data_IF_460664630283
#
_entry.id   IF_460664630283
#
_cell.length_a   1.000
_cell.length_b   1.000
_cell.length_c   1.000
_cell.angle_alpha   90.00
_cell.angle_beta   90.00
_cell.angle_gamma   90.00
#
_symmetry.space_group_name_H-M   'P 1'
#
loop_
_entity.id
_entity.type
_entity.pdbx_description
1 polymer ?
#
# COMPACT_ATOMS: atom_id res chain seq x y z
N UNK A 1 -33.52 15.68 -30.61
CA UNK A 1 -32.65 15.01 -30.30
C UNK A 1 -33.12 14.43 -29.13
N UNK A 2 -33.53 12.85 -29.43
CA UNK A 2 -34.18 12.08 -28.22
C UNK A 2 -32.88 11.60 -27.32
N UNK A 3 -33.32 12.59 -25.94
CA UNK A 3 -32.34 12.54 -24.69
C UNK A 3 -32.82 11.17 -24.04
N UNK A 4 -31.85 10.46 -24.28
CA UNK A 4 -32.14 8.50 -23.73
C UNK A 4 -31.52 8.76 -22.10
N UNK A 5 -32.88 8.55 -22.07
CA UNK A 5 -32.92 8.55 -20.65
C UNK A 5 -30.82 8.16 -19.92
N UNK A 6 -30.69 9.00 -18.95
CA UNK A 6 -29.08 8.77 -18.91
C UNK A 6 -29.15 6.99 -17.91
N UNK A 7 -30.20 7.05 -17.04
CA UNK A 7 -30.50 5.66 -16.07
C UNK A 7 -30.25 4.72 -16.74
N UNK A 8 -30.87 4.28 -18.20
CA UNK A 8 -31.32 3.42 -18.78
C UNK A 8 -29.89 3.02 -19.94
N UNK A 9 -28.87 4.16 -20.03
CA UNK A 9 -28.21 4.19 -20.50
C UNK A 9 -26.90 3.36 -19.60
N UNK A 10 -26.64 3.70 -17.99
CA UNK A 10 -25.70 3.43 -17.05
C UNK A 10 -26.37 1.88 -16.68
N UNK A 11 -27.58 1.27 -16.62
CA UNK A 11 -28.64 0.06 -16.71
C UNK A 11 -27.56 -1.16 -17.71
N UNK A 12 -27.42 -0.52 -18.94
CA UNK A 12 -27.03 -1.13 -20.40
C UNK A 12 -25.66 -1.41 -19.77
N UNK A 13 -24.77 -0.16 -19.42
CA UNK A 13 -23.10 -0.10 -19.32
C UNK A 13 -22.78 -1.27 -18.02
N UNK A 14 -23.72 -1.12 -16.97
CA UNK A 14 -23.50 -2.39 -15.67
C UNK A 14 -23.81 -3.58 -15.60
N UNK A 15 -24.72 -3.95 -17.00
CA UNK A 15 -25.25 -4.96 -17.33
C UNK A 15 -24.34 -5.79 -18.42
N UNK A 16 -23.15 -5.10 -19.16
CA UNK A 16 -22.78 -5.31 -20.62
C UNK A 16 -21.17 -5.64 -19.08
N UNK A 17 -20.78 -4.96 -18.47
CA UNK A 17 -19.63 -5.61 -17.22
C UNK A 17 -19.98 -6.16 -16.29
N UNK A 18 -21.44 -7.02 -16.71
CA UNK A 18 -21.26 -8.15 -15.51
C UNK A 18 -22.04 -7.76 -13.91
N UNK A 19 -22.70 -6.42 -14.12
CA UNK A 19 -23.15 -5.92 -12.84
C UNK A 19 -24.48 -5.84 -12.39
N UNK A 20 -25.20 -6.30 -11.94
CA UNK A 20 -26.58 -6.45 -12.12
C UNK A 20 -27.47 -5.42 -10.52
N UNK A 21 -26.98 -4.43 -10.30
CA UNK A 21 -27.90 -3.65 -9.40
C UNK A 21 -29.64 -3.87 -9.53
N UNK A 22 -30.14 -3.96 -8.52
CA UNK A 22 -31.61 -4.00 -8.83
C UNK A 22 -32.07 -2.65 -9.11
N UNK A 23 -31.65 -2.29 -8.35
CA UNK A 23 -32.14 -0.07 -9.02
C UNK A 23 -30.83 0.62 -8.98
N UNK A 24 -30.85 1.53 -10.00
CA UNK A 24 -29.57 2.06 -10.28
C UNK A 24 -29.38 3.69 -9.06
N UNK A 25 -29.25 3.89 -8.27
CA UNK A 25 -29.09 5.35 -7.22
C UNK A 25 -27.90 5.92 -7.40
N UNK A 26 -29.00 7.64 -8.09
CA UNK A 26 -27.59 8.16 -9.15
C UNK A 26 -27.43 9.51 -8.09
N UNK A 27 -26.83 9.10 -6.51
CA UNK A 27 -27.18 10.08 -5.28
C UNK A 27 -25.13 10.39 -5.54
N UNK A 28 -24.41 10.28 -6.26
CA UNK A 28 -23.31 10.84 -6.39
C UNK A 28 -22.07 9.52 -5.59
N UNK A 29 -22.85 8.89 -4.59
CA UNK A 29 -22.25 8.00 -3.40
C UNK A 29 -21.67 6.83 -4.17
N UNK A 30 -20.87 6.03 -3.53
CA UNK A 30 -21.07 4.77 -3.40
C UNK A 30 -21.69 3.42 -3.15
N UNK A 31 -22.43 2.56 -4.41
CA UNK A 31 -23.37 1.44 -4.23
C UNK A 31 -22.64 0.44 -4.40
N UNK A 32 -22.99 -0.59 -3.75
CA UNK A 32 -22.24 -1.85 -3.61
C UNK A 32 -23.47 -2.71 -4.39
N UNK A 33 -23.10 -3.92 -5.86
CA UNK A 33 -24.42 -4.66 -6.46
C UNK A 33 -23.70 -5.93 -6.82
N UNK A 34 -25.14 -6.89 -6.67
CA UNK A 34 -23.98 -7.95 -6.88
C UNK A 34 -23.26 -7.96 -8.67
N UNK A 35 -22.74 -9.20 -9.10
CA UNK A 35 -22.38 -9.36 -10.12
C UNK A 35 -23.42 -11.02 -10.97
N UNK A 36 -23.13 -10.84 -12.32
CA UNK A 36 -23.52 -12.08 -12.80
C UNK A 36 -23.12 -13.29 -12.31
N UNK A 37 -22.09 -13.25 -11.97
CA UNK A 37 -21.62 -14.69 -12.13
C UNK A 37 -21.78 -14.96 -10.25
N UNK A 38 -21.94 -14.01 -9.30
CA UNK A 38 -22.13 -14.19 -7.51
C UNK A 38 -23.10 -13.30 -8.05
N UNK A 39 -24.56 -13.83 -7.74
CA UNK A 39 -25.60 -13.13 -7.36
C UNK A 39 -26.26 -12.51 -6.30
N UNK A 40 -25.72 -13.51 -5.29
CA UNK A 40 -25.95 -13.62 -3.65
C UNK A 40 -24.40 -12.59 -2.67
N UNK A 41 -23.49 -12.23 -3.66
CA UNK A 41 -22.52 -11.15 -3.02
C UNK A 41 -22.49 -10.21 -3.66
N UNK A 42 -22.34 -8.87 -2.94
CA UNK A 42 -21.89 -7.48 -3.13
C UNK A 42 -20.43 -7.10 -3.90
N UNK A 43 -19.95 -8.30 -5.14
CA UNK A 43 -18.40 -8.10 -5.40
C UNK A 43 -18.28 -6.70 -6.80
N UNK A 44 -19.32 -6.20 -6.99
CA UNK A 44 -19.88 -5.03 -7.70
C UNK A 44 -19.95 -3.84 -7.28
N UNK A 45 -19.39 -2.86 -7.68
CA UNK A 45 -19.93 -1.70 -7.24
C UNK A 45 -19.35 0.13 -8.59
N UNK A 46 -20.74 0.78 -7.92
CA UNK A 46 -20.51 1.94 -9.24
C UNK A 46 -20.90 3.64 -8.57
N UNK A 47 -20.85 4.36 -9.22
CA UNK A 47 -21.61 5.94 -8.70
C UNK A 47 -21.48 5.91 -9.90
N UNK A 48 -23.08 6.70 -9.78
CA UNK A 48 -23.78 7.41 -10.77
C UNK A 48 -24.35 8.75 -10.43
N UNK A 49 -23.95 9.52 -11.39
CA UNK A 49 -24.51 11.13 -11.29
C UNK A 49 -25.66 11.14 -12.81
N UNK A 50 -26.43 12.09 -12.53
CA UNK A 50 -27.55 12.21 -13.63
C UNK A 50 -27.32 13.86 -14.20
N UNK A 51 -26.83 14.46 -13.42
CA UNK A 51 -26.39 16.16 -13.26
C UNK A 51 -25.70 15.89 -15.31
N UNK A 52 -26.06 16.81 -16.20
CA UNK A 52 -25.61 17.11 -17.28
C UNK A 52 -24.19 17.13 -16.95
N UNK A 53 -23.13 17.00 -17.48
CA UNK A 53 -23.25 15.30 -18.15
C UNK A 53 -22.97 14.52 -16.86
N UNK A 54 -24.03 13.47 -17.63
CA UNK A 54 -24.55 12.84 -16.98
C UNK A 54 -23.11 11.65 -16.16
N UNK A 55 -22.65 11.14 -15.33
CA UNK A 55 -21.56 10.50 -14.93
C UNK A 55 -21.60 8.82 -14.78
N UNK A 56 -20.74 7.92 -15.18
CA UNK A 56 -20.90 6.61 -14.07
C UNK A 56 -19.60 6.47 -14.15
N UNK A 57 -19.24 5.80 -12.93
CA UNK A 57 -18.07 4.95 -12.41
C UNK A 57 -18.69 3.59 -12.12
N UNK A 58 -17.94 2.72 -12.44
CA UNK A 58 -18.48 0.94 -12.18
C UNK A 58 -16.83 0.34 -11.84
N UNK A 59 -17.00 -0.57 -10.78
CA UNK A 59 -15.75 -1.60 -10.53
C UNK A 59 -16.70 -2.91 -10.51
N UNK A 60 -15.53 -3.77 -11.22
CA UNK A 60 -16.56 -5.50 -10.58
C UNK A 60 -14.73 -5.60 -10.10
N UNK A 61 -15.08 -6.28 -9.17
CA UNK A 61 -13.93 -6.84 -8.24
C UNK A 61 -13.80 -8.23 -8.50
N UNK A 62 -14.33 -9.09 -8.99
CA UNK A 62 -14.12 -10.68 -9.32
C UNK A 62 -13.21 -10.89 -10.69
N UNK A 63 -13.37 -9.75 -11.59
CA UNK A 63 -12.33 -9.97 -12.79
C UNK A 63 -11.42 -8.62 -12.85
N UNK A 64 -11.35 -7.67 -11.81
CA UNK A 64 -10.47 -6.64 -11.69
C UNK A 64 -11.47 -5.24 -12.57
N UNK A 65 -12.13 -5.35 -13.63
CA UNK A 65 -12.40 -4.55 -14.40
C UNK A 65 -13.35 -3.20 -14.22
N UNK A 66 -12.84 -2.16 -14.35
CA UNK A 66 -13.31 -0.86 -13.95
C UNK A 66 -13.50 0.18 -15.22
N UNK A 67 -14.48 1.15 -15.11
CA UNK A 67 -14.19 2.35 -15.92
C UNK A 67 -15.13 3.30 -15.72
N UNK A 68 -14.90 4.36 -16.73
CA UNK A 68 -16.21 5.60 -16.57
C UNK A 68 -16.73 5.68 -17.25
N UNK A 69 -17.54 6.30 -17.67
CA UNK A 69 -18.42 6.77 -18.58
C UNK A 69 -18.88 7.94 -18.32
N UNK A 70 -19.55 8.95 -19.93
CA UNK A 70 -19.31 10.20 -19.61
C UNK A 70 -20.91 10.29 -20.89
N UNK A 71 -21.95 10.82 -20.69
CA UNK A 71 -23.09 11.13 -21.68
C UNK A 71 -22.04 11.73 -23.01
N UNK A 72 -21.88 13.08 -22.28
CA UNK A 72 -20.94 14.39 -23.58
C UNK A 72 -19.00 13.63 -23.30
N UNK A 73 -19.09 14.57 -24.34
CA UNK A 73 -17.23 14.77 -24.43
C UNK A 73 -17.32 16.18 -23.67
N UNK A 74 -16.03 16.33 -23.01
CA UNK A 74 -15.42 17.32 -22.44
C UNK A 74 -15.40 18.61 -23.72
N UNK A 75 -15.12 18.10 -24.41
CA UNK A 75 -15.20 19.00 -25.87
C UNK A 75 -16.78 19.86 -26.43
N UNK A 76 -17.35 19.05 -26.35
CA UNK A 76 -18.69 19.91 -26.40
C UNK A 76 -19.33 20.61 -25.19
N UNK A 77 -18.96 20.71 -24.62
CA UNK A 77 -19.46 21.64 -23.26
C UNK A 77 -18.82 23.26 -23.57
N UNK A 78 -19.66 24.48 -23.17
CA UNK A 78 -19.19 25.34 -23.51
C UNK A 78 -18.10 26.42 -21.99
N UNK A 79 -17.70 26.82 -21.65
CA UNK A 79 -16.93 27.94 -21.30
C UNK A 79 -17.49 27.83 -19.59
N UNK A 80 -18.75 28.09 -19.89
CA UNK A 80 -19.18 28.00 -18.84
C UNK A 80 -20.27 26.91 -18.43
N UNK A 81 -20.34 26.05 -19.04
CA UNK A 81 -20.72 24.97 -18.69
C UNK A 81 -19.57 23.80 -17.56
N UNK A 82 -18.77 23.81 -18.48
CA UNK A 82 -17.07 23.03 -17.65
C UNK A 82 -16.84 24.15 -16.53
N UNK A 83 -17.56 25.38 -16.51
CA UNK A 83 -16.96 25.82 -15.01
C UNK A 83 -17.45 25.75 -13.83
N UNK A 84 -19.22 25.57 -14.12
CA UNK A 84 -20.09 25.04 -13.63
C UNK A 84 -20.00 23.40 -12.88
N UNK A 85 -19.25 22.65 -13.74
CA UNK A 85 -19.20 21.09 -13.73
C UNK A 85 -17.89 21.37 -12.71
N UNK A 86 -16.80 21.90 -13.11
CA UNK A 86 -15.55 22.02 -12.37
C UNK A 86 -16.01 22.17 -10.89
N UNK A 87 -16.77 23.21 -10.89
CA UNK A 87 -17.40 23.69 -9.57
C UNK A 87 -18.13 22.81 -8.39
N UNK A 88 -18.98 22.13 -9.30
CA UNK A 88 -19.62 20.91 -8.68
C UNK A 88 -19.01 20.13 -8.31
N UNK A 89 -18.21 19.22 -9.12
CA UNK A 89 -16.81 18.33 -8.69
C UNK A 89 -16.29 18.32 -7.87
N UNK A 90 -15.74 20.01 -7.51
CA UNK A 90 -15.49 20.59 -6.01
C UNK A 90 -15.94 20.31 -5.00
N UNK A 91 -17.00 20.63 -5.12
CA UNK A 91 -18.16 20.87 -3.94
C UNK A 91 -18.54 19.61 -3.65
N UNK A 92 -18.66 18.32 -4.57
CA UNK A 92 -19.05 16.89 -3.93
C UNK A 92 -17.67 16.19 -3.35
N UNK A 93 -16.66 16.87 -3.84
CA UNK A 93 -15.37 15.96 -3.37
C UNK A 93 -15.39 16.48 -2.08
N UNK A 94 -15.18 17.92 -2.20
CA UNK A 94 -15.21 18.67 -0.14
C UNK A 94 -16.00 18.54 0.54
N UNK A 95 -17.35 17.50 -0.25
CA UNK A 95 -18.34 16.65 0.97
C UNK A 95 -17.76 15.98 1.11
N UNK A 96 -17.41 15.03 0.43
CA UNK A 96 -17.20 13.77 0.92
C UNK A 96 -15.57 13.23 1.40
N UNK A 97 -14.63 14.76 1.45
CA UNK A 97 -13.83 14.75 2.40
C UNK A 97 -13.98 15.16 3.65
N UNK A 98 -15.23 16.28 4.00
CA UNK A 98 -15.59 16.16 5.06
C UNK A 98 -16.51 15.19 6.11
N UNK A 99 -17.13 14.47 4.96
CA UNK A 99 -17.85 13.26 5.76
C UNK A 99 -16.68 12.05 5.86
N UNK A 100 -15.74 11.52 5.40
CA UNK A 100 -14.61 11.13 5.64
C UNK A 100 -13.59 11.69 6.75
N UNK A 101 -13.42 13.13 6.75
CA UNK A 101 -12.82 13.60 8.00
C UNK A 101 -13.68 13.19 9.57
N UNK A 102 -14.81 13.33 9.49
CA UNK A 102 -15.73 13.01 10.77
C UNK A 102 -15.50 12.04 11.06
N UNK A 103 -16.43 10.69 9.55
CA UNK A 103 -16.39 9.78 10.17
C UNK A 103 -14.92 9.09 11.18
N UNK A 104 -13.61 9.66 10.45
CA UNK A 104 -12.16 9.26 10.66
C UNK A 104 -11.81 10.07 12.30
N UNK A 105 -12.44 10.89 12.55
CA UNK A 105 -12.47 11.90 13.69
C UNK A 105 -13.35 10.84 14.78
N UNK A 106 -14.45 10.29 14.52
CA UNK A 106 -15.32 9.32 14.96
C UNK A 106 -13.97 8.03 15.87
N UNK A 107 -13.92 7.57 14.85
CA UNK A 107 -13.24 6.50 14.85
C UNK A 107 -12.30 6.73 15.68
N UNK A 108 -11.39 8.02 15.45
CA UNK A 108 -10.10 7.86 16.06
C UNK A 108 -11.08 8.24 17.65
N UNK A 109 -11.55 8.91 17.94
CA UNK A 109 -12.26 9.17 19.77
C UNK A 109 -12.39 7.75 20.13
N UNK A 110 -12.95 7.06 19.26
CA UNK A 110 -13.41 5.23 19.53
C UNK A 110 -12.14 4.80 20.09
N UNK A 111 -11.13 4.58 19.14
CA UNK A 111 -9.94 4.26 19.47
C UNK A 111 -9.60 4.30 20.41
N UNK A 112 -9.20 5.75 21.04
CA UNK A 112 -8.60 6.18 22.47
C UNK A 112 -9.51 5.59 23.53
N UNK A 113 -11.11 5.92 23.27
CA UNK A 113 -11.16 5.18 24.69
C UNK A 113 -11.51 3.45 24.43
N UNK A 114 -11.22 2.77 23.62
CA UNK A 114 -10.45 1.65 23.85
C UNK A 114 -9.54 1.55 23.93
N UNK A 115 -8.26 1.61 23.94
CA UNK A 115 -7.20 1.59 23.83
C UNK A 115 -6.45 2.27 25.65
N UNK A 116 -7.70 3.54 26.38
CA UNK A 116 -7.45 3.66 27.29
C UNK A 116 -8.34 2.65 28.27
N UNK A 117 -8.74 1.70 27.70
CA UNK A 117 -9.61 1.05 28.86
C UNK A 117 -9.07 -0.32 29.07
N UNK A 118 -8.48 -0.70 28.08
CA UNK A 118 -7.39 -2.50 27.19
C UNK A 118 -6.14 -1.88 28.93
N UNK A 119 -6.46 -3.37 28.59
CA UNK A 119 -5.19 -3.91 29.76
C UNK A 119 -3.49 -4.42 28.93
N UNK A 120 -2.50 -4.23 29.73
CA UNK A 120 -1.39 -4.45 28.81
C UNK A 120 -1.77 -5.94 28.73
N UNK A 121 -0.66 -6.51 27.65
CA UNK A 121 -0.68 -7.36 26.33
C UNK A 121 -0.34 -8.73 27.87
N UNK A 122 -0.94 -9.90 27.76
CA UNK A 122 -0.82 -10.88 27.94
C UNK A 122 0.57 -11.61 27.63
N UNK A 123 1.69 -11.97 28.50
CA UNK A 123 2.74 -12.73 27.52
C UNK A 123 2.24 -13.91 26.96
N UNK A 124 1.64 -14.53 27.67
CA UNK A 124 1.30 -16.11 27.01
C UNK A 124 -0.05 -15.82 25.83
N UNK A 125 -0.35 -14.46 25.31
CA UNK A 125 -1.49 -14.37 24.33
C UNK A 125 -1.18 -15.43 23.26
N UNK A 126 -2.25 -16.23 22.96
CA UNK A 126 -2.25 -17.84 21.86
C UNK A 126 -1.49 -16.76 20.65
N UNK A 127 -1.60 -15.92 20.32
CA UNK A 127 -1.25 -15.13 18.66
C UNK A 127 0.36 -14.75 18.83
N UNK A 128 0.73 -14.51 20.36
CA UNK A 128 2.65 -13.84 20.11
C UNK A 128 3.04 -15.27 20.64
N UNK A 129 2.28 -16.57 21.06
CA UNK A 129 3.15 -17.51 21.22
C UNK A 129 3.22 -18.37 19.78
N UNK A 130 2.18 -18.31 18.86
CA UNK A 130 2.04 -19.06 17.70
C UNK A 130 3.13 -18.54 16.73
N UNK A 131 3.48 -17.08 17.02
CA UNK A 131 4.34 -15.83 16.21
C UNK A 131 5.78 -16.17 16.52
N UNK A 132 6.47 -17.15 17.68
CA UNK A 132 7.54 -16.97 18.32
C UNK A 132 7.82 -15.80 18.75
N UNK A 133 6.73 -14.21 19.36
CA UNK A 133 7.27 -13.20 19.78
C UNK A 133 6.61 -12.87 21.11
N UNK A 134 7.39 -12.01 21.70
CA UNK A 134 7.05 -11.28 22.63
C UNK A 134 6.11 -10.71 22.88
N UNK A 135 5.23 -10.42 24.30
CA UNK A 135 4.46 -8.58 24.67
C UNK A 135 4.99 -8.03 24.39
N UNK A 136 4.72 -6.82 23.91
CA UNK A 136 5.71 -5.51 24.12
C UNK A 136 4.83 -4.38 24.34
N UNK A 137 5.37 -3.67 25.15
CA UNK A 137 4.95 -2.52 26.46
C UNK A 137 3.94 -1.48 25.21
N UNK A 138 4.16 -1.44 23.86
CA UNK A 138 3.41 -0.79 23.02
C UNK A 138 2.34 -1.25 22.67
N UNK A 139 2.04 -2.59 22.92
CA UNK A 139 0.55 -2.78 22.22
C UNK A 139 -0.05 -2.94 23.44
N UNK A 140 -1.57 -3.62 23.43
CA UNK A 140 -2.55 -3.89 24.55
C UNK A 140 -3.50 -5.14 23.93
N UNK A 141 -4.04 -5.65 25.41
CA UNK A 141 -5.06 -6.24 25.06
C UNK A 141 -6.60 -5.67 25.53
N UNK A 142 -7.57 -6.44 24.68
CA UNK A 142 -9.33 -5.57 24.67
C UNK A 142 -9.79 -6.91 25.91
N UNK A 143 -10.65 -6.51 26.05
CA UNK A 143 -11.32 -7.33 27.15
C UNK A 143 -12.34 -8.50 26.41
N UNK A 144 -12.39 -8.06 25.35
CA UNK A 144 -12.55 -9.91 24.23
C UNK A 144 -11.24 -10.59 23.72
N UNK A 145 -10.39 -10.79 24.37
CA UNK A 145 -8.83 -11.02 24.17
C UNK A 145 -8.03 -10.78 22.87
N UNK A 146 -8.74 -9.77 22.34
CA UNK A 146 -8.15 -9.35 21.26
C UNK A 146 -6.91 -8.41 21.56
N UNK A 147 -5.66 -8.53 20.79
CA UNK A 147 -4.22 -7.63 21.02
C UNK A 147 -4.68 -6.56 19.94
N UNK A 148 -4.50 -5.02 20.67
CA UNK A 148 -4.64 -4.02 19.72
C UNK A 148 -3.21 -3.31 19.59
N UNK A 149 -3.07 -2.80 18.06
CA UNK A 149 -2.16 -2.56 17.56
C UNK A 149 -2.43 -1.34 17.33
N UNK A 150 -2.26 -0.11 18.02
CA UNK A 150 -2.32 1.60 17.88
C UNK A 150 -1.90 1.72 15.96
N UNK A 151 -3.14 2.54 15.12
CA UNK A 151 -2.44 2.78 14.04
C UNK A 151 -2.07 4.52 14.57
N UNK A 152 -1.40 4.48 14.47
CA UNK A 152 -0.48 6.33 14.47
C UNK A 152 -0.56 7.07 13.11
N UNK A 153 -0.84 8.34 12.89
CA UNK A 153 -0.57 9.19 12.27
C UNK A 153 1.03 9.73 11.95
N UNK A 154 1.82 10.30 11.11
CA UNK A 154 2.87 11.08 11.24
C UNK A 154 3.17 11.67 12.52
N UNK A 155 2.26 12.47 12.85
CA UNK A 155 2.42 13.66 14.52
C UNK A 155 2.43 12.63 15.57
N UNK A 156 2.26 11.06 15.32
CA UNK A 156 1.99 10.20 16.79
C UNK A 156 0.71 10.11 17.29
N UNK A 157 -0.63 10.75 16.24
CA UNK A 157 -2.04 10.95 17.39
C UNK A 157 -2.36 9.46 16.52
N UNK A 158 -3.33 8.80 17.42
CA UNK A 158 -3.79 7.42 17.40
C UNK A 158 -5.03 7.72 16.16
N UNK A 159 -5.18 6.85 15.49
CA UNK A 159 -6.27 7.31 14.17
C UNK A 159 -7.50 5.98 14.22
N UNK A 160 -6.24 4.74 14.38
CA UNK A 160 -7.13 4.00 14.52
C UNK A 160 -6.78 2.47 14.82
N UNK A 161 -7.09 1.25 15.11
CA UNK A 161 -6.84 -0.11 16.22
C UNK A 161 -6.87 -1.01 15.07
N UNK A 162 -5.65 -1.85 14.76
CA UNK A 162 -6.04 -3.28 14.08
C UNK A 162 -5.83 -3.99 15.54
N UNK A 163 -6.91 -4.75 15.67
CA UNK A 163 -7.53 -5.82 16.60
C UNK A 163 -6.76 -7.25 16.18
N UNK A 164 -5.68 -7.74 16.67
CA UNK A 164 -5.37 -9.21 16.27
C UNK A 164 -6.07 -10.02 17.20
N UNK A 165 -7.18 -11.16 16.58
CA UNK A 165 -7.61 -11.90 17.71
C UNK A 165 -6.49 -13.22 17.81
N UNK A 166 -6.80 -13.99 19.15
CA UNK A 166 -6.50 -15.20 19.39
C UNK A 166 -5.98 -16.19 18.10
N UNK A 167 -7.28 -16.08 17.20
CA UNK A 167 -6.90 -17.52 15.89
C UNK A 167 -6.11 -17.15 15.10
N UNK A 168 -5.51 -15.60 14.86
CA UNK A 168 -4.80 -14.77 14.18
C UNK A 168 -5.23 -13.59 13.45
N UNK A 169 -6.77 -13.67 12.89
CA UNK A 169 -7.85 -12.69 12.55
C UNK A 169 -7.68 -11.53 12.75
N UNK A 170 -6.99 -10.39 11.97
CA UNK A 170 -7.41 -9.42 11.57
C UNK A 170 -8.03 -8.13 11.20
N UNK A 171 -8.61 -7.33 12.03
CA UNK A 171 -9.35 -6.90 11.91
C UNK A 171 -8.90 -5.04 12.24
N UNK A 172 -9.41 -4.22 11.58
CA UNK A 172 -9.01 -2.62 11.58
C UNK A 172 -10.16 -2.06 11.99
N UNK A 173 -10.59 -1.02 13.21
CA UNK A 173 -11.64 -0.63 13.49
C UNK A 173 -12.35 -0.07 12.42
N UNK A 174 -13.48 -0.31 12.49
CA UNK A 174 -14.88 0.53 11.23
C UNK A 174 -14.41 2.33 11.10
N UNK A 175 -14.16 2.52 10.10
CA UNK A 175 -14.17 4.21 9.42
C UNK A 175 -13.00 4.41 10.15
N UNK A 176 -11.83 3.89 10.99
CA UNK A 176 -10.32 4.04 11.29
C UNK A 176 -9.88 4.57 9.99
N UNK A 177 -8.92 5.32 10.26
CA UNK A 177 -7.96 6.08 8.86
C UNK A 177 -6.89 5.36 9.32
N UNK A 178 -6.30 4.16 7.94
CA UNK A 178 -5.24 3.47 8.20
C UNK A 178 -4.07 3.91 6.66
N UNK A 179 -4.89 4.53 5.73
CA UNK A 179 -3.74 4.98 5.02
C UNK A 179 -3.06 5.97 5.53
N UNK A 180 -1.64 6.03 5.15
CA UNK A 180 -0.63 6.92 5.73
C UNK A 180 -0.51 6.42 7.57
N UNK A 181 -1.16 5.28 8.06
CA UNK A 181 -0.78 5.05 9.47
C UNK A 181 0.26 4.21 9.69
N UNK A 182 0.85 4.33 10.33
CA UNK A 182 1.97 3.17 11.08
C UNK A 182 1.77 2.70 12.38
N UNK A 183 2.47 1.80 12.77
CA UNK A 183 2.84 1.22 14.24
C UNK A 183 4.53 1.40 14.13
N UNK A 184 5.03 1.53 15.73
CA UNK A 184 6.65 2.43 15.77
C UNK A 184 6.60 1.16 16.86
N UNK A 185 7.78 0.12 16.46
CA UNK A 185 8.43 -0.92 17.58
C UNK A 185 10.01 0.18 18.02
N UNK A 186 9.69 0.48 18.96
CA UNK A 186 10.98 2.26 19.22
C UNK A 186 11.85 1.02 19.38
N UNK A 187 13.11 1.31 19.16
CA UNK A 187 14.38 0.43 19.03
C UNK A 187 15.56 1.15 19.42
N UNK A 188 17.07 1.06 19.25
CA UNK A 188 18.03 2.22 19.82
C UNK A 188 18.04 3.06 18.44
N UNK A 189 18.29 4.53 19.21
CA UNK A 189 18.30 5.34 18.27
C UNK A 189 19.16 5.69 17.07
N UNK A 190 20.74 4.79 17.25
CA UNK A 190 21.57 4.90 16.98
C UNK A 190 21.33 3.97 15.73
N UNK A 191 20.74 2.73 15.78
CA UNK A 191 20.56 1.53 14.86
C UNK A 191 19.76 2.09 13.49
N UNK A 192 19.86 1.76 12.75
CA UNK A 192 19.31 1.60 11.32
C UNK A 192 17.57 1.97 11.54
N UNK A 193 16.72 2.16 11.10
CA UNK A 193 15.20 2.09 10.74
C UNK A 193 15.02 0.84 9.82
N UNK A 194 14.03 -0.40 10.07
CA UNK A 194 13.14 -0.68 9.58
C UNK A 194 11.71 -0.61 9.15
N UNK A 195 10.99 -0.67 7.75
CA UNK A 195 9.95 -0.80 7.80
C UNK A 195 9.25 -1.72 7.09
N UNK A 196 8.25 -2.86 7.51
CA UNK A 196 7.91 -3.77 7.14
C UNK A 196 6.05 -3.85 7.10
N UNK A 197 5.33 -4.95 6.36
CA UNK A 197 4.04 -5.13 6.31
C UNK A 197 3.07 -5.22 7.46
N UNK A 198 3.80 -6.08 8.37
CA UNK A 198 3.27 -7.10 9.07
C UNK A 198 3.50 -6.59 11.06
N UNK A 199 2.71 -6.87 11.80
CA UNK A 199 3.10 -6.89 13.11
C UNK A 199 4.21 -7.63 13.15
N UNK A 200 3.58 -9.15 13.66
CA UNK A 200 4.26 -10.05 13.63
C UNK A 200 6.14 -9.82 13.35
N UNK A 201 5.91 -9.76 11.86
CA UNK A 201 7.18 -9.13 11.09
C UNK A 201 8.32 -8.45 11.53
N UNK A 202 7.27 -7.14 11.68
CA UNK A 202 7.77 -6.13 12.51
C UNK A 202 8.68 -6.51 13.66
N UNK A 203 8.15 -7.39 15.00
CA UNK A 203 8.30 -7.60 16.02
C UNK A 203 9.78 -8.86 16.22
N UNK A 204 9.67 -9.38 15.04
CA UNK A 204 10.70 -10.36 14.55
C UNK A 204 12.23 -9.87 14.64
N UNK A 205 11.79 -8.54 13.68
CA UNK A 205 12.83 -7.74 12.88
C UNK A 205 14.02 -7.46 14.80
N UNK A 206 12.72 -6.59 14.93
CA UNK A 206 12.81 -5.46 16.62
C UNK A 206 13.88 -6.64 17.50
N UNK A 207 13.02 -7.95 17.55
CA UNK A 207 13.74 -9.40 18.64
C UNK A 207 14.95 -9.50 17.86
N UNK A 208 15.56 -9.16 17.02
CA UNK A 208 16.58 -9.59 16.04
C UNK A 208 17.88 -8.42 16.30
N UNK A 209 17.50 -7.43 15.97
CA UNK A 209 18.31 -6.57 16.01
C UNK A 209 18.24 -4.85 16.86
N UNK A 210 17.29 -5.32 17.52
CA UNK A 210 17.02 -3.63 18.12
C UNK A 210 16.88 -2.78 17.78
N UNK A 211 16.58 -2.70 16.35
CA UNK A 211 16.20 -1.49 15.13
C UNK A 211 14.90 -0.78 15.82
N UNK A 212 14.84 0.70 15.56
CA UNK A 212 13.80 0.87 15.51
C UNK A 212 12.41 0.05 14.39
N UNK A 213 11.81 -0.09 14.05
CA UNK A 213 10.77 -0.42 13.49
C UNK A 213 9.21 0.13 12.89
N UNK A 214 9.20 0.21 11.74
CA UNK A 214 7.80 0.91 11.40
C UNK A 214 6.92 -0.42 10.61
N UNK A 215 5.60 -0.61 11.14
CA UNK A 215 4.85 -1.26 10.45
C UNK A 215 3.51 -0.55 9.69
N UNK A 216 3.63 -0.79 8.77
CA UNK A 216 3.01 -0.11 7.34
C UNK A 216 1.55 -0.61 7.20
N UNK A 217 0.94 -2.00 8.53
CA UNK A 217 -0.47 -2.58 8.02
C UNK A 217 -0.60 -3.02 6.91
N UNK A 218 0.34 -2.91 5.58
CA UNK A 218 -0.15 -3.86 4.21
C UNK A 218 0.65 -2.90 3.08
N UNK A 219 1.26 -3.68 2.23
CA UNK A 219 2.28 -3.52 1.25
C UNK A 219 1.73 -2.48 0.48
N UNK A 220 0.22 -1.44 0.58
CA UNK A 220 0.03 -0.62 -0.83
C UNK A 220 0.28 0.69 0.38
N UNK A 221 0.75 0.39 1.80
CA UNK A 221 0.98 1.44 2.46
C UNK A 221 2.57 2.12 2.90
N UNK A 222 3.47 0.69 2.22
CA UNK A 222 4.96 0.81 2.29
C UNK A 222 5.22 2.37 2.19
N UNK A 223 4.77 2.41 1.13
CA UNK A 223 5.42 3.57 -0.19
C UNK A 223 5.42 5.12 0.94
N UNK A 224 3.97 5.19 1.52
CA UNK A 224 3.85 6.28 2.25
C UNK A 224 4.13 6.41 3.57
N UNK A 225 4.52 5.04 4.01
CA UNK A 225 5.82 5.06 5.41
C UNK A 225 6.70 5.35 5.37
N UNK A 226 7.26 5.20 3.82
CA UNK A 226 8.89 4.73 3.66
C UNK A 226 9.10 6.39 3.45
N UNK A 227 7.80 7.25 2.67
CA UNK A 227 8.18 8.61 2.40
C UNK A 227 8.23 9.41 3.75
N UNK A 228 7.39 8.93 4.61
CA UNK A 228 7.09 9.83 6.20
C UNK A 228 8.55 9.93 7.17
N UNK A 229 8.78 8.43 6.78
CA UNK A 229 10.16 8.43 7.52
C UNK A 229 11.49 8.89 7.04
N UNK A 230 11.29 8.95 5.52
CA UNK A 230 12.52 9.34 5.32
C UNK A 230 12.56 10.69 5.38
N UNK A 231 11.25 11.64 4.82
CA UNK A 231 11.59 13.35 5.68
C UNK A 231 11.40 13.06 6.73
N UNK A 232 11.63 12.27 7.75
CA UNK A 232 11.51 12.68 9.44
C UNK A 232 12.99 12.64 9.32
N UNK A 233 13.76 11.79 9.07
CA UNK A 233 15.02 10.74 9.18
C UNK A 233 15.73 10.86 7.85
N UNK A 234 16.06 11.64 7.76
CA UNK A 234 16.86 12.44 6.39
C UNK A 234 18.43 11.46 6.11
N UNK A 235 19.13 11.43 7.10
CA UNK A 235 20.18 10.95 7.61
C UNK A 235 20.09 9.59 7.91
N UNK A 236 18.98 8.95 8.11
CA UNK A 236 19.24 7.37 8.39
C UNK A 236 18.88 6.57 7.46
N UNK A 237 19.85 5.54 7.64
CA UNK A 237 19.65 4.17 6.99
C UNK A 237 17.86 3.65 6.99
N UNK A 238 17.96 3.43 6.26
CA UNK A 238 16.31 2.75 6.31
C UNK A 238 16.48 1.72 5.28
N UNK A 239 15.97 0.64 5.88
CA UNK A 239 15.61 -1.13 5.43
C UNK A 239 14.19 -1.16 4.97
N UNK A 240 13.90 -0.87 3.90
CA UNK A 240 12.34 -1.84 3.36
C UNK A 240 12.52 -3.33 3.71
N UNK A 241 11.85 -4.14 5.05
CA UNK A 241 11.97 -5.74 4.92
C UNK A 241 10.41 -6.30 4.14
N UNK A 242 10.54 -6.15 2.73
CA UNK A 242 9.61 -6.64 1.84
C UNK A 242 9.09 -8.22 2.17
N UNK A 243 7.65 -8.31 1.58
CA UNK A 243 7.13 -9.87 1.91
C UNK A 243 7.82 -10.65 0.60
N UNK A 244 8.09 -11.72 0.69
CA UNK A 244 8.71 -12.48 -0.48
C UNK A 244 7.60 -12.60 -1.26
N UNK A 245 6.64 -12.79 -1.69
CA UNK A 245 5.36 -12.14 -2.61
C UNK A 245 5.11 -11.22 -3.64
N UNK A 246 4.30 -11.41 -4.82
CA UNK A 246 4.53 -10.48 -5.82
C UNK A 246 4.13 -9.26 -5.74
N UNK A 247 2.70 -9.19 -4.56
CA UNK A 247 2.64 -7.59 -3.96
C UNK A 247 3.52 -7.21 -3.28
N UNK A 248 4.24 -7.77 -2.68
CA UNK A 248 5.08 -7.50 -1.61
C UNK A 248 6.42 -7.05 -2.41
N UNK A 249 6.93 -7.82 -3.37
CA UNK A 249 7.88 -7.48 -4.15
C UNK A 249 7.33 -5.94 -4.96
N UNK A 250 6.63 -6.02 -5.69
CA UNK A 250 6.33 -4.80 -6.17
C UNK A 250 6.32 -3.39 -5.22
N UNK A 251 5.69 -3.82 -3.76
CA UNK A 251 5.03 -2.24 -3.47
C UNK A 251 6.37 -2.12 -2.41
N UNK A 252 7.48 -2.82 -2.45
CA UNK A 252 9.14 -3.21 -1.66
C UNK A 252 9.35 -1.90 -2.19
N UNK A 253 9.70 -2.71 -3.61
CA UNK A 253 10.38 -1.91 -4.67
C UNK A 253 9.91 -0.18 -4.57
N UNK A 254 8.92 -0.21 -5.03
CA UNK A 254 7.74 1.44 -4.84
C UNK A 254 8.55 1.84 -3.78
N UNK A 255 8.38 1.51 -2.16
CA UNK A 255 8.81 1.88 -1.12
C UNK A 255 10.07 2.44 -0.93
N UNK A 256 11.06 1.03 -1.52
CA UNK A 256 12.41 1.73 -1.69
C UNK A 256 13.03 2.98 -2.57
N UNK A 257 12.36 2.87 -3.31
CA UNK A 257 12.69 4.11 -4.33
C UNK A 257 12.46 5.18 -3.88
N UNK A 258 11.40 5.17 -3.47
CA UNK A 258 10.67 6.80 -2.82
C UNK A 258 11.94 6.95 -1.67
N UNK A 259 12.18 6.61 -0.73
CA UNK A 259 12.88 6.55 0.55
C UNK A 259 14.67 6.74 0.33
N UNK A 260 14.78 6.19 -0.73
CA UNK A 260 16.41 5.92 -1.15
C UNK A 260 16.75 4.98 0.38
N UNK A 261 16.02 4.10 0.00
CA UNK A 261 16.43 2.59 0.92
C UNK A 261 16.48 1.64 0.16
N UNK A 262 17.02 0.73 1.21
CA UNK A 262 17.42 -0.85 0.64
C UNK A 262 16.30 -1.71 0.76
N UNK A 263 16.27 -2.24 -0.08
CA UNK A 263 15.23 -3.62 0.11
C UNK A 263 15.32 -4.35 0.50
N UNK A 264 15.57 -5.33 1.40
CA UNK A 264 15.65 -7.24 1.66
C UNK A 264 13.97 -7.76 1.73
N UNK A 265 14.58 -9.06 0.92
CA UNK A 265 13.43 -9.97 1.06
C UNK A 265 13.91 -11.31 2.08
N UNK A 266 13.44 -11.89 2.94
CA UNK A 266 13.87 -12.89 3.63
C UNK A 266 14.11 -14.39 2.77
N UNK A 267 15.48 -14.67 2.77
CA UNK A 267 15.97 -15.94 2.39
C UNK A 267 15.84 -17.15 3.44
N UNK A 268 15.05 -18.01 2.81
CA UNK A 268 15.06 -19.42 3.34
C UNK A 268 15.98 -20.65 2.79
N UNK A 269 16.00 -21.51 3.74
CA UNK A 269 17.38 -22.75 2.93
C UNK A 269 15.82 -23.43 2.27
N UNK A 270 14.91 -23.78 2.71
CA UNK A 270 14.06 -24.87 2.09
C UNK A 270 12.83 -23.37 1.45
N UNK A 271 12.16 -23.01 0.01
CA UNK A 271 11.14 -22.34 0.49
C UNK A 271 10.23 -22.40 0.51
N UNK A 272 9.81 -22.04 1.75
CA UNK A 272 8.78 -22.52 2.81
C UNK A 272 8.46 -21.22 3.33
N UNK A 273 8.55 -19.75 3.00
CA UNK A 273 8.17 -19.05 3.79
C UNK A 273 7.99 -17.25 3.25
N UNK A 274 7.46 -16.16 3.59
CA UNK A 274 7.14 -15.43 2.72
C UNK A 274 7.25 -14.04 3.73
N UNK A 275 7.57 -13.80 4.68
CA UNK A 275 8.08 -13.14 5.56
C UNK A 275 8.73 -13.50 6.67
N UNK A 276 10.13 -12.36 7.14
CA UNK A 276 11.18 -12.27 8.55
C UNK A 276 10.13 -12.74 9.58
N UNK A 277 9.03 -12.98 9.60
CA UNK A 277 8.10 -13.52 10.74
C UNK A 277 8.37 -15.22 10.72
N UNK A 278 8.34 -15.67 9.25
CA UNK A 278 8.17 -17.29 9.19
C UNK A 278 9.66 -17.30 8.45
N UNK A 279 11.10 -16.61 8.69
CA UNK A 279 11.81 -17.11 9.06
C UNK A 279 12.74 -17.08 10.06
N UNK A 280 11.65 -16.11 10.90
CA UNK A 280 12.40 -16.53 12.69
C UNK A 280 11.87 -17.68 13.24
N UNK A 281 10.48 -17.88 12.54
CA UNK A 281 9.88 -19.40 13.07
C UNK A 281 10.61 -20.70 12.12
N UNK A 282 10.77 -20.75 11.42
CA UNK A 282 11.89 -21.61 10.90
C UNK A 282 13.60 -21.93 11.23
N UNK A 283 14.10 -20.91 11.01
CA UNK A 283 15.33 -20.86 10.75
C UNK A 283 16.25 -20.38 12.12
N UNK A 284 14.99 -19.69 13.14
CA UNK A 284 15.20 -18.92 14.04
C UNK A 284 15.82 -17.61 14.08
N UNK A 285 15.41 -17.15 15.11
CA UNK A 285 16.13 -15.29 15.56
C UNK A 285 17.38 -14.60 15.05
N UNK A 286 18.26 -15.73 15.21
CA UNK A 286 19.67 -15.57 14.70
C UNK A 286 19.63 -15.04 13.21
N UNK A 287 18.95 -15.73 12.87
CA UNK A 287 19.10 -16.26 11.01
C UNK A 287 18.79 -14.53 10.35
N UNK A 288 17.12 -14.04 11.24
CA UNK A 288 17.04 -12.93 11.01
C UNK A 288 18.14 -12.12 10.88
N UNK A 289 18.47 -11.70 12.31
CA UNK A 289 19.80 -11.07 12.86
C UNK A 289 20.37 -10.89 11.39
N UNK A 290 21.07 -12.24 11.07
CA UNK A 290 22.11 -12.30 10.24
C UNK A 290 22.62 -12.14 8.82
N UNK A 291 20.59 -12.07 8.26
CA UNK A 291 20.50 -11.80 6.84
C UNK A 291 20.71 -9.88 6.85
N UNK A 292 19.87 -9.21 8.32
CA UNK A 292 19.89 -8.01 8.14
C UNK A 292 20.80 -7.40 8.13
N UNK A 293 21.90 -7.59 8.87
CA UNK A 293 22.69 -7.25 9.19
C UNK A 293 24.25 -7.22 8.53
N UNK A 294 24.26 -8.41 7.82
CA UNK A 294 24.77 -8.69 6.52
C UNK A 294 24.48 -7.67 5.07
N UNK A 295 23.44 -7.02 5.14
CA UNK A 295 22.58 -6.03 4.32
C UNK A 295 23.60 -4.58 4.18
N UNK A 296 23.55 -4.53 5.91
CA UNK A 296 24.19 -2.92 5.93
C UNK A 296 25.56 -3.11 5.51
N UNK A 297 26.27 -4.15 5.91
CA UNK A 297 27.69 -4.25 5.37
C UNK A 297 27.96 -3.95 4.62
N UNK A 298 27.41 -5.05 3.23
CA UNK A 298 27.31 -4.64 1.58
C UNK A 298 26.92 -3.46 1.56
N UNK A 299 26.72 -2.38 2.02
CA UNK A 299 26.15 -1.01 1.83
C UNK A 299 27.68 -0.27 1.86
N UNK A 300 28.29 -0.52 2.71
CA UNK A 300 29.36 -0.01 3.19
C UNK A 300 31.03 0.32 2.52
N UNK A 301 30.80 -0.93 1.60
CA UNK A 301 31.71 -0.86 0.65
C UNK A 301 31.82 -0.32 -0.95
N UNK A 302 32.93 0.34 -0.70
CA UNK A 302 33.98 0.72 -2.03
C UNK A 302 33.94 0.01 -2.28
N UNK A 303 34.27 -1.21 -3.11
CA UNK A 303 35.24 -2.19 -3.40
C UNK A 303 36.32 -1.64 -4.29
N UNK A 304 37.53 -1.33 -3.29
CA UNK A 304 38.81 -1.26 -4.28
C UNK A 304 38.97 -2.15 -4.53
N UNK A 305 39.22 -2.44 -5.69
CA UNK A 305 39.46 -4.14 -6.61
C UNK A 305 40.93 -3.52 -6.51
N UNK A 306 42.01 -3.87 -6.58
CA UNK A 306 43.53 -3.96 -7.21
C UNK A 306 43.26 -3.99 -8.44
N UNK A 307 44.21 -3.67 -9.51
CA UNK A 307 44.13 -3.47 -11.07
C UNK A 307 44.24 -5.36 -11.47
N UNK A 308 45.02 -5.75 -10.76
CA UNK A 308 44.67 -7.76 -11.27
C UNK A 308 43.26 -8.50 -10.71
N UNK A 309 42.69 -8.03 -9.95
CA UNK A 309 41.70 -8.36 -9.35
C UNK A 309 40.80 -7.62 -10.73
N UNK A 310 40.26 -6.86 -10.99
CA UNK A 310 39.75 -5.96 -11.66
C UNK A 310 39.70 -6.10 -13.40
N UNK A 311 41.07 -6.59 -13.54
CA UNK A 311 41.63 -7.28 -14.93
C UNK A 311 40.86 -8.89 -15.12
N UNK A 312 41.09 -9.39 -14.10
CA UNK A 312 40.74 -10.91 -14.00
C UNK A 312 39.39 -11.57 -14.03
N UNK A 313 38.25 -9.91 -13.87
CA UNK A 313 36.74 -10.19 -13.95
C UNK A 313 36.29 -10.17 -14.91
N UNK A 314 35.26 -11.07 -14.94
CA UNK A 314 34.46 -11.13 -16.33
C UNK A 314 33.24 -10.54 -16.56
N UNK A 315 33.14 -9.33 -17.05
CA UNK A 315 32.45 -8.42 -16.76
C UNK A 315 31.44 -8.29 -18.07
N UNK A 316 30.34 -9.33 -17.87
CA UNK A 316 29.01 -9.50 -18.56
C UNK A 316 28.99 -8.28 -19.80
N UNK A 317 29.02 -9.00 -21.00
CA UNK A 317 28.36 -7.77 -22.21
C UNK A 317 27.24 -6.75 -21.85
N UNK A 318 27.80 -5.86 -22.29
CA UNK A 318 26.59 -5.01 -22.18
C UNK A 318 25.24 -5.15 -23.17
N UNK A 319 24.08 -5.55 -22.37
CA UNK A 319 22.83 -6.11 -23.57
C UNK A 319 22.39 -4.59 -24.41
N UNK A 320 21.80 -4.69 -25.17
CA UNK A 320 21.19 -3.28 -25.87
C UNK A 320 19.19 -3.92 -26.16
N UNK A 321 18.95 -2.84 -25.72
CA UNK A 321 17.49 -2.85 -25.96
C UNK A 321 17.36 -2.58 -27.87
N UNK A 322 18.37 -1.80 -28.23
CA UNK A 322 18.58 -1.55 -29.82
C UNK A 322 19.96 -1.00 -30.08
N UNK A 323 20.66 -2.12 -30.30
CA UNK A 323 22.52 -2.46 -30.87
C UNK A 323 22.40 -1.42 -32.13
N UNK A 324 23.58 -0.88 -32.03
CA UNK A 324 24.69 -0.55 -30.69
C UNK A 324 23.83 0.40 -29.92
N UNK A 325 22.84 1.49 -30.15
CA UNK A 325 22.30 2.72 -30.13
C UNK A 325 21.78 2.99 -28.50
N UNK A 326 21.15 2.09 -27.84
CA UNK A 326 20.41 2.14 -26.75
C UNK A 326 20.73 0.79 -25.80
N UNK A 327 21.88 0.68 -24.66
CA UNK A 327 21.78 -0.12 -24.16
C UNK A 327 20.98 -0.60 -23.12
N UNK A 328 21.10 -1.63 -22.86
CA UNK A 328 20.18 -1.44 -21.42
C UNK A 328 20.55 -0.81 -20.49
N UNK A 329 19.10 -0.21 -19.59
CA UNK A 329 19.26 0.96 -18.49
C UNK A 329 20.12 2.26 -19.05
N UNK A 330 20.06 2.27 -20.50
CA UNK A 330 20.37 3.70 -21.35
C UNK A 330 19.09 4.65 -21.29
N UNK A 331 19.73 5.74 -21.18
CA UNK A 331 18.04 6.84 -21.57
C UNK A 331 18.86 7.37 -23.13
N UNK A 332 17.64 7.51 -23.90
CA UNK A 332 18.23 7.76 -25.54
C UNK A 332 16.88 9.05 -25.42
N UNK A 333 17.79 9.90 -26.33
CA UNK A 333 16.64 11.24 -27.05
C UNK A 333 17.07 10.94 -28.48
N UNK A 334 15.30 10.64 -29.24
CA UNK A 334 15.50 10.99 -30.76
C UNK A 334 14.89 12.44 -30.59
N UNK A 335 16.09 13.35 -31.35
CA UNK A 335 15.79 14.31 -32.07
C UNK A 335 15.76 14.76 -33.34
N UNK A 336 15.02 15.14 -33.45
CA UNK A 336 15.11 15.52 -35.04
C UNK A 336 13.55 16.69 -35.47
N UNK A 337 13.56 17.40 -36.54
CA UNK A 337 12.64 18.50 -37.73
C UNK A 337 11.53 17.64 -37.39
N UNK A 338 10.56 18.40 -37.59
CA UNK A 338 9.06 17.84 -37.50
C UNK A 338 8.76 17.22 -39.12
N UNK A 339 8.18 15.98 -39.46
CA UNK A 339 8.10 15.70 -40.72
C UNK A 339 8.84 14.52 -41.41
N UNK A 340 9.74 13.91 -40.38
CA UNK A 340 11.16 13.30 -40.66
C UNK A 340 10.89 11.89 -40.06
N UNK A 341 9.57 11.33 -39.99
CA UNK A 341 9.38 9.79 -39.39
C UNK A 341 9.54 9.33 -37.99
N UNK A 342 9.90 10.07 -37.16
CA UNK A 342 10.40 10.01 -35.78
C UNK A 342 9.60 8.85 -35.02
N UNK A 343 8.42 9.33 -35.61
CA UNK A 343 7.56 8.11 -34.60
C UNK A 343 7.46 7.06 -35.26
N UNK A 344 8.00 6.72 -36.37
CA UNK A 344 8.14 4.92 -36.83
C UNK A 344 9.44 4.54 -35.99
N UNK A 345 10.02 5.50 -35.84
CA UNK A 345 11.39 4.58 -35.01
C UNK A 345 11.43 4.58 -33.78
N UNK A 346 10.16 5.42 -32.85
CA UNK A 346 9.84 4.87 -31.32
C UNK A 346 9.41 3.85 -31.28
#
# INVERSE_FOLDING_TARGET
RIMSNPLQIFRDILTDKGLIPAEIMADGKLHRCPTQTKPHKQNGAYIAHVDIPATLWWCNWENGEQGTFCTEEKQTLSVSELSAWRERQHSIQRQREAEYAERHAEAAQLARQEWNSARMCDANHPYLHRKGITALESIRQARDGSLLIPVMDAANNLQSLQRIYPDGTKRFLVGGKVSGGQFIIQGQPEKPIAICEGFATGASIYLATGWTVYVAFSANNLARVAKTVKERFPDKTIIICGDNDEAGRKRGEEAAGLANAQLLFPHFTDDNGTDFNDLHQIEGIEAVRSQLETALTKQQGLIALDMGEFLSMSIPERGYLLSPVLPVQGIGILYAPRGIGKTFAA
#
